data_IF_657380881879
#
_entry.id   IF_657380881879
#
_cell.length_a   1.000
_cell.length_b   1.000
_cell.length_c   1.000
_cell.angle_alpha   90.00
_cell.angle_beta   90.00
_cell.angle_gamma   90.00
#
_symmetry.space_group_name_H-M   'P 1'
#
loop_
_entity.id
_entity.type
_entity.pdbx_description
1 polymer ?
#
# COMPACT_ATOMS: atom_id res chain seq x y z
N UNK A 1 10.28 14.96 -4.56
CA UNK A 1 8.93 14.55 -3.90
C UNK A 1 9.60 13.59 -2.47
N UNK A 2 9.07 13.72 -0.99
CA UNK A 2 8.97 12.99 -0.14
C UNK A 2 8.31 11.49 0.41
N UNK A 3 8.91 10.55 0.43
CA UNK A 3 8.35 9.01 0.22
C UNK A 3 7.67 8.65 1.63
N UNK A 4 6.55 8.25 1.24
CA UNK A 4 6.04 7.62 2.78
C UNK A 4 6.75 6.38 3.61
N UNK A 5 6.76 6.74 4.69
CA UNK A 5 7.58 5.45 5.37
C UNK A 5 6.78 4.18 5.15
N UNK A 6 7.60 3.17 4.95
CA UNK A 6 6.92 1.52 4.95
C UNK A 6 5.81 1.59 6.02
N UNK A 7 4.38 0.49 6.03
CA UNK A 7 3.87 0.31 6.98
C UNK A 7 4.21 -0.84 7.34
N UNK A 8 4.08 -1.13 8.69
CA UNK A 8 4.59 -1.90 9.35
C UNK A 8 2.93 -2.42 10.17
N UNK A 9 2.11 -3.84 10.14
CA UNK A 9 0.79 -4.68 10.81
C UNK A 9 1.43 -5.08 11.78
N UNK A 10 0.23 -5.43 12.46
CA UNK A 10 0.13 -5.97 13.75
C UNK A 10 0.90 -7.35 14.32
N UNK A 11 0.96 -7.85 12.85
CA UNK A 11 1.56 -9.54 12.46
C UNK A 11 2.84 -9.37 12.24
N UNK A 12 3.48 -8.05 11.81
CA UNK A 12 4.49 -7.89 11.48
C UNK A 12 4.68 -8.12 9.88
N UNK A 13 3.70 -7.93 9.11
CA UNK A 13 3.48 -7.64 7.44
C UNK A 13 4.10 -6.04 7.48
N UNK A 14 4.69 -6.37 6.12
CA UNK A 14 5.20 -4.82 6.23
C UNK A 14 5.16 -4.34 4.70
N UNK A 15 4.57 -3.54 3.95
CA UNK A 15 4.57 -2.71 2.59
C UNK A 15 4.57 -1.73 2.62
N UNK A 16 5.39 -1.24 1.12
CA UNK A 16 5.32 0.46 1.36
C UNK A 16 3.89 0.74 -0.01
N UNK A 17 2.98 2.29 0.68
CA UNK A 17 2.33 2.66 -0.01
C UNK A 17 2.54 4.09 -0.35
N UNK A 18 2.85 3.99 -1.93
CA UNK A 18 3.23 5.22 -2.35
C UNK A 18 1.77 6.03 -3.87
N UNK A 19 2.08 7.46 -3.73
CA UNK A 19 0.97 7.87 -4.53
C UNK A 19 1.92 9.34 -5.07
N UNK A 20 2.31 9.28 -6.60
CA UNK A 20 2.51 10.98 -6.81
C UNK A 20 2.34 11.03 -8.29
N UNK A 21 2.98 12.10 -9.35
CA UNK A 21 2.99 12.23 -10.75
C UNK A 21 3.85 11.31 -11.05
N UNK A 22 4.49 10.53 -10.78
CA UNK A 22 5.07 9.41 -11.07
C UNK A 22 4.99 8.00 -10.54
N UNK A 23 4.44 7.74 -9.69
CA UNK A 23 3.49 6.62 -9.04
C UNK A 23 2.49 6.16 -9.59
N UNK A 24 2.30 4.73 -9.58
CA UNK A 24 1.08 3.93 -9.88
C UNK A 24 -0.21 4.39 -9.14
N UNK A 25 -0.73 5.45 -10.03
CA UNK A 25 -1.89 5.91 -8.60
C UNK A 25 -2.83 6.67 -9.68
N UNK A 26 -4.26 7.22 -9.18
CA UNK A 26 -5.19 7.59 -9.46
C UNK A 26 -6.10 8.30 -8.48
N UNK A 27 -5.50 9.83 -8.57
CA UNK A 27 -5.29 10.60 -9.56
C UNK A 27 -3.77 10.26 -9.47
N UNK A 28 -3.25 10.51 -10.56
CA UNK A 28 -1.51 10.75 -10.99
C UNK A 28 -0.74 12.06 -10.47
N UNK A 29 -0.89 12.40 -9.31
CA UNK A 29 -0.95 13.78 -8.89
C UNK A 29 0.14 13.50 -7.80
N UNK A 30 1.09 14.31 -7.44
CA UNK A 30 1.62 14.66 -5.97
C UNK A 30 0.54 15.47 -5.22
N UNK A 31 0.14 15.31 -3.61
CA UNK A 31 -0.44 16.04 -2.94
C UNK A 31 -1.83 16.47 -3.60
N UNK A 32 -1.89 15.05 -3.66
CA UNK A 32 -3.75 15.01 -4.03
C UNK A 32 -4.32 14.39 -2.45
N UNK A 33 -5.79 14.91 -2.08
CA UNK A 33 -6.34 14.67 -1.15
C UNK A 33 -6.88 13.81 -0.76
N UNK A 34 -7.22 12.80 -1.85
CA UNK A 34 -7.72 11.54 -1.71
C UNK A 34 -6.79 10.46 -2.99
N UNK A 35 -6.74 9.53 -2.67
CA UNK A 35 -6.24 8.44 -4.05
C UNK A 35 -7.39 7.26 -4.21
N UNK A 36 -8.06 7.00 -5.30
CA UNK A 36 -8.92 5.92 -5.60
C UNK A 36 -7.92 4.32 -5.91
N UNK A 37 -6.59 4.66 -5.96
CA UNK A 37 -5.82 3.83 -6.38
C UNK A 37 -4.72 4.01 -6.40
N UNK A 38 -3.28 3.39 -6.12
CA UNK A 38 -2.07 3.77 -5.64
C UNK A 38 -1.05 2.46 -5.97
N UNK A 39 0.18 3.25 -5.56
CA UNK A 39 1.07 2.37 -6.04
C UNK A 39 1.92 1.65 -4.52
N UNK A 40 1.90 0.21 -4.00
CA UNK A 40 2.26 -0.74 -3.49
C UNK A 40 3.71 -1.67 -3.95
N UNK A 41 4.50 -1.50 -3.05
CA UNK A 41 6.09 -1.94 -3.22
C UNK A 41 6.28 -2.61 -2.18
N UNK A 42 6.98 -4.03 -2.69
CA UNK A 42 8.15 -4.43 -1.75
C UNK A 42 7.09 -5.45 -0.49
N UNK A 43 6.18 -5.95 -0.24
CA UNK A 43 5.52 -6.83 0.86
C UNK A 43 6.81 -7.85 1.60
N UNK A 44 6.24 -8.20 2.44
CA UNK A 44 7.54 -8.85 3.60
C UNK A 44 7.19 -9.88 3.02
N UNK A 45 5.88 -10.52 2.88
CA UNK A 45 5.79 -11.79 2.35
C UNK A 45 4.66 -11.39 0.97
N UNK A 46 4.24 -12.54 0.35
CA UNK A 46 3.35 -12.79 -0.26
C UNK A 46 1.85 -12.32 0.06
N UNK A 47 1.50 -11.33 -0.44
CA UNK A 47 -0.06 -11.43 -0.18
C UNK A 47 -1.04 -11.27 -1.41
N UNK A 48 -2.09 -12.17 -1.54
CA UNK A 48 -3.13 -12.98 -2.56
C UNK A 48 -3.76 -12.11 -2.70
N UNK A 49 -4.33 -10.84 -1.54
CA UNK A 49 -5.19 -9.66 -2.22
C UNK A 49 -4.47 -8.82 -3.24
N UNK A 50 -2.94 -8.63 -3.09
CA UNK A 50 -2.53 -7.93 -3.80
C UNK A 50 -2.10 -8.70 -5.41
N UNK A 51 -1.74 -10.13 -5.14
CA UNK A 51 -0.86 -10.97 -6.68
C UNK A 51 -1.19 -10.03 -8.12
N UNK A 52 -2.60 -9.62 -8.17
CA UNK A 52 -3.23 -9.83 -9.71
C UNK A 52 -2.50 -8.39 -9.77
N UNK A 53 -2.58 -7.27 -8.96
CA UNK A 53 -1.96 -6.13 -9.51
C UNK A 53 0.09 -6.02 -9.62
N UNK A 54 0.45 -7.06 -9.51
CA UNK A 54 2.31 -7.01 -9.39
C UNK A 54 2.40 -7.12 -10.42
N UNK A 55 4.03 -6.03 -10.98
CA UNK A 55 4.57 -5.79 -12.23
C UNK A 55 5.31 -7.31 -12.34
N UNK A 56 5.79 -7.71 -11.59
CA UNK A 56 6.45 -9.40 -11.47
C UNK A 56 5.75 -10.31 -10.61
N UNK A 57 4.21 -11.22 -10.60
CA UNK A 57 3.94 -11.84 -9.88
C UNK A 57 4.92 -13.18 -9.49
N UNK A 58 6.03 -13.36 -10.23
CA UNK A 58 6.95 -14.26 -10.02
C UNK A 58 8.00 -14.05 -9.20
N UNK A 59 8.03 -12.70 -8.44
CA UNK A 59 8.94 -12.08 -7.38
C UNK A 59 8.01 -11.33 -6.65
N UNK A 60 6.75 -11.69 -5.50
CA UNK A 60 5.46 -10.56 -5.12
C UNK A 60 6.28 -9.77 -4.35
N UNK A 61 7.38 -10.06 -3.42
CA UNK A 61 8.27 -9.46 -2.42
C UNK A 61 9.29 -8.56 -3.21
N UNK A 62 9.68 -8.78 -4.32
CA UNK A 62 10.69 -8.07 -4.93
C UNK A 62 10.11 -6.89 -6.02
N UNK A 63 8.81 -6.77 -6.11
CA UNK A 63 7.86 -6.33 -7.05
C UNK A 63 7.02 -4.56 -6.77
N UNK A 64 6.45 -4.03 -7.64
CA UNK A 64 6.14 -3.08 -7.65
C UNK A 64 4.37 -3.61 -7.90
N UNK A 65 3.38 -3.53 -7.35
CA UNK A 65 2.06 -3.30 -7.83
C UNK A 65 0.97 -2.49 -8.00
N UNK A 66 0.86 -2.26 -9.17
CA UNK A 66 0.45 -0.89 -9.86
C UNK A 66 -1.11 -0.94 -10.01
N UNK A 67 -1.55 0.48 -9.64
CA UNK A 67 -2.99 1.01 -9.54
C UNK A 67 -3.72 0.15 -8.16
N UNK A 68 -3.29 -0.09 -7.12
CA UNK A 68 -4.24 -1.21 -6.35
C UNK A 68 -5.35 -0.01 -5.81
N UNK A 69 -6.27 -0.86 -5.79
CA UNK A 69 -7.66 0.22 -5.36
C UNK A 69 -7.41 0.22 -3.70
N UNK A 70 -7.36 1.39 -3.70
CA UNK A 70 -7.35 1.92 -2.08
C UNK A 70 -7.78 1.41 -0.97
N UNK A 71 -9.10 0.80 -1.57
CA UNK A 71 -9.86 -0.72 -0.53
C UNK A 71 -9.29 -2.01 -0.32
N UNK A 72 -8.67 -2.20 -1.60
CA UNK A 72 -7.95 -3.53 -1.47
C UNK A 72 -6.57 -3.56 -1.04
N UNK A 73 -5.86 -1.91 -0.42
CA UNK A 73 -4.89 -1.67 0.58
C UNK A 73 -5.76 -1.79 2.04
N UNK A 74 -6.96 -1.16 2.32
CA UNK A 74 -7.44 -1.15 3.78
C UNK A 74 -7.86 -2.52 3.64
N UNK A 75 -8.10 -3.44 3.09
CA UNK A 75 -8.35 -5.04 3.50
C UNK A 75 -6.80 -5.43 3.65
N UNK A 76 -5.54 -5.50 3.25
CA UNK A 76 -4.47 -5.86 3.20
C UNK A 76 -4.10 -5.54 5.15
N UNK A 77 -4.25 -4.09 5.10
CA UNK A 77 -4.19 -3.68 6.59
C UNK A 77 -5.34 -4.33 7.11
N UNK A 78 -6.18 -4.31 7.16
CA UNK A 78 -7.15 -5.19 8.32
C UNK A 78 -6.89 -6.70 8.39
N UNK A 79 -6.64 -7.30 7.51
CA UNK A 79 -5.92 -9.11 7.10
C UNK A 79 -4.75 -8.51 8.48
N UNK A 80 -4.01 -7.97 8.29
CA UNK A 80 -2.74 -7.84 9.44
C UNK A 80 -2.92 -7.12 10.40
N UNK A 81 -4.13 -6.77 11.18
CA UNK A 81 -4.74 -6.63 12.29
C UNK A 81 -4.18 -5.15 12.13
N UNK A 82 -4.53 -4.24 11.50
CA UNK A 82 -3.97 -3.05 11.81
C UNK A 82 -2.39 -2.14 11.69
N UNK A 83 -2.30 -0.72 11.47
CA UNK A 83 -1.22 -0.22 11.28
C UNK A 83 -0.55 -0.22 12.81
N UNK A 84 0.86 -0.50 12.97
CA UNK A 84 1.67 0.10 14.39
C UNK A 84 2.45 1.12 13.91
N UNK A 85 2.94 1.23 12.90
CA UNK A 85 3.95 2.52 12.18
C UNK A 85 4.01 2.31 10.63
N UNK A 86 3.76 3.50 10.68
CA UNK A 86 4.24 3.98 9.12
C UNK A 86 3.32 4.86 8.03
N UNK A 87 3.56 5.27 7.10
CA UNK A 87 2.36 6.21 6.31
C UNK A 87 2.13 5.74 5.24
N UNK A 88 0.66 6.37 5.29
CA UNK A 88 -0.29 6.04 3.98
C UNK A 88 -0.20 7.28 3.44
N UNK A 89 -0.63 7.18 2.01
CA UNK A 89 -1.30 8.66 0.92
C UNK A 89 -2.59 8.50 1.37
N UNK A 90 -2.76 10.09 1.65
CA UNK A 90 -3.82 10.90 2.11
C UNK A 90 -5.11 9.86 1.68
N UNK A 91 -6.44 10.07 2.43
CA UNK A 91 -7.63 9.87 1.96
C UNK A 91 -7.63 8.28 2.00
N UNK A 92 -6.81 7.39 2.36
CA UNK A 92 -6.82 5.91 2.26
C UNK A 92 -7.61 5.30 3.93
N UNK A 93 -8.65 5.00 3.68
CA UNK A 93 -9.20 4.24 5.37
C UNK A 93 -8.66 3.23 5.77
N UNK A 94 -8.18 3.14 6.89
CA UNK A 94 -7.07 2.13 7.86
C UNK A 94 -7.26 1.98 9.01
N UNK A 95 -7.00 0.70 9.69
CA UNK A 95 -7.07 0.71 10.83
C UNK A 95 -6.04 0.66 11.23
N UNK A 96 -5.86 1.26 12.86
CA UNK A 96 -4.67 1.24 14.03
C UNK A 96 -4.69 0.15 14.25
N UNK A 97 -3.24 -0.84 15.04
CA UNK A 97 -3.41 -1.71 15.42
C UNK A 97 -4.04 -1.55 17.47
N UNK A 98 -4.90 -2.29 17.84
CA UNK A 98 -5.35 -1.96 19.29
C UNK A 98 -6.35 -0.96 19.74
N UNK A 99 -6.60 -0.32 18.56
CA UNK A 99 -8.33 0.66 18.73
C UNK A 99 -9.50 0.17 17.95
#
# INVERSE_FOLDING_TARGET
>A
MKLNRTIKCADGFRMSVQASETAYCTPRRTNASRYSAVEVGFPSSREDLLIDYAEDPGSPTETVYAWVPSDVVSLVIAKHGGIVEGQLPPGIPHLEAGK
#
